data_IF_787949588316
#
_entry.id   IF_787949588316
#
_cell.length_a   1.000
_cell.length_b   1.000
_cell.length_c   1.000
_cell.angle_alpha   90.00
_cell.angle_beta   90.00
_cell.angle_gamma   90.00
#
_symmetry.space_group_name_H-M   'P 1'
#
loop_
_entity.id
_entity.type
_entity.pdbx_description
1 polymer ?
#
# COMPACT_ATOMS: atom_id res chain seq x y z
N UNK A 1 23.49 6.85 6.42
CA UNK A 1 22.20 6.03 6.73
C UNK A 1 21.55 5.84 5.80
N UNK A 2 21.28 4.68 6.22
CA UNK A 2 20.63 4.20 4.94
C UNK A 2 18.78 4.81 5.67
N UNK A 3 17.71 4.78 4.48
CA UNK A 3 16.36 5.28 4.57
C UNK A 3 15.86 4.88 3.72
N UNK A 4 14.28 4.37 4.35
CA UNK A 4 12.98 3.92 3.75
C UNK A 4 12.47 5.16 3.45
N UNK A 5 12.14 5.03 2.06
CA UNK A 5 11.08 6.11 2.13
C UNK A 5 9.59 5.49 0.74
N UNK A 6 8.47 5.72 1.61
CA UNK A 6 7.51 5.20 0.57
C UNK A 6 6.86 6.57 0.74
N UNK A 7 5.68 6.24 -0.82
CA UNK A 7 5.12 7.23 -1.23
C UNK A 7 3.46 6.77 -1.29
N UNK A 8 2.94 7.29 -1.23
CA UNK A 8 1.46 7.05 -1.70
C UNK A 8 0.21 8.62 -2.26
N UNK A 9 -0.65 8.13 -2.99
CA UNK A 9 -1.51 9.08 -3.73
C UNK A 9 -2.62 9.06 -2.69
N UNK A 10 -3.12 10.24 -2.13
CA UNK A 10 -3.86 10.77 -1.35
C UNK A 10 -4.96 11.61 -1.98
N UNK A 11 -6.44 11.34 -2.06
CA UNK A 11 -7.52 12.28 -2.76
C UNK A 11 -8.20 13.01 -2.09
N UNK A 12 -7.49 13.64 -1.37
CA UNK A 12 -7.86 15.35 -0.53
C UNK A 12 -6.77 16.22 -0.49
N UNK A 13 -7.47 17.36 0.76
CA UNK A 13 -6.62 18.25 0.04
C UNK A 13 -5.04 17.59 1.30
N UNK A 14 -4.10 18.96 1.56
CA UNK A 14 -3.09 18.88 2.51
C UNK A 14 -3.55 18.56 3.93
N UNK A 15 -4.69 19.48 4.18
CA UNK A 15 -5.08 20.20 5.30
C UNK A 15 -6.07 18.64 6.03
N UNK A 16 -6.37 18.45 4.70
CA UNK A 16 -7.43 17.08 5.78
C UNK A 16 -6.05 16.15 6.05
N UNK A 17 -5.24 15.83 5.08
CA UNK A 17 -4.12 14.59 5.60
C UNK A 17 -3.67 15.21 6.67
N UNK A 18 -3.01 16.33 7.09
CA UNK A 18 -2.56 16.59 8.30
C UNK A 18 -3.39 16.72 9.24
N UNK A 19 -4.40 17.04 9.51
CA UNK A 19 -5.41 16.66 10.22
C UNK A 19 -5.70 15.11 10.72
N UNK A 20 -5.53 14.47 9.65
CA UNK A 20 -5.21 12.96 10.12
C UNK A 20 -4.17 12.49 10.36
N UNK A 21 -3.27 12.87 9.94
CA UNK A 21 -1.44 12.65 10.57
C UNK A 21 -1.62 12.98 12.11
N UNK A 22 -2.30 14.33 12.50
CA UNK A 22 -2.20 14.96 13.73
C UNK A 22 -2.86 14.60 15.08
N UNK A 23 -4.66 14.84 14.36
CA UNK A 23 -5.83 14.51 15.32
C UNK A 23 -5.34 13.46 16.24
N UNK A 24 -5.64 12.95 17.30
CA UNK A 24 -5.91 11.87 18.04
C UNK A 24 -6.74 10.87 17.36
N UNK A 25 -8.33 11.62 17.03
CA UNK A 25 -9.13 10.45 16.75
C UNK A 25 -9.11 10.24 15.63
N UNK A 26 -8.41 10.58 14.39
CA UNK A 26 -8.15 9.92 13.52
C UNK A 26 -7.19 9.15 13.08
N UNK A 27 -6.43 9.11 14.46
CA UNK A 27 -5.09 8.34 14.02
C UNK A 27 -5.65 6.76 15.00
N UNK A 28 -6.30 6.84 15.91
CA UNK A 28 -6.77 5.85 16.72
C UNK A 28 -8.07 5.03 15.32
N UNK A 29 -7.75 6.22 14.29
CA UNK A 29 -9.07 4.90 13.19
C UNK A 29 -8.10 4.22 12.21
N UNK A 30 -6.85 4.86 11.98
CA UNK A 30 -5.99 4.51 10.67
C UNK A 30 -4.90 3.65 10.96
N UNK A 31 -4.17 4.34 12.12
CA UNK A 31 -3.42 3.31 12.71
C UNK A 31 -3.52 2.49 13.40
N UNK A 32 -4.62 3.04 14.68
CA UNK A 32 -4.93 1.91 15.87
C UNK A 32 -4.68 1.60 16.84
N UNK A 33 -3.31 2.08 17.23
CA UNK A 33 -2.34 2.16 18.00
C UNK A 33 -2.61 4.05 18.94
N UNK A 34 -2.93 3.91 19.53
CA UNK A 34 -3.09 5.85 20.50
C UNK A 34 -2.84 5.51 21.93
N UNK A 35 -1.43 6.33 22.12
CA UNK A 35 -1.57 6.50 23.79
C UNK A 35 -2.55 7.59 24.32
N UNK A 36 -3.28 6.89 24.99
CA UNK A 36 -4.35 8.12 25.72
C UNK A 36 -3.93 9.46 26.30
N UNK A 37 -2.66 9.41 26.77
CA UNK A 37 -1.86 10.86 27.53
C UNK A 37 -1.35 11.96 26.07
N UNK A 38 -1.52 11.25 24.98
CA UNK A 38 -0.87 11.96 23.82
C UNK A 38 -1.50 13.36 23.85
N UNK A 39 -0.62 14.66 23.56
CA UNK A 39 -1.62 15.88 23.37
C UNK A 39 -1.38 16.21 22.00
N UNK A 40 -1.03 15.93 21.25
CA UNK A 40 -1.09 15.69 19.59
C UNK A 40 -0.07 17.13 19.34
N UNK A 41 0.28 17.85 19.62
CA UNK A 41 1.70 19.10 20.13
C UNK A 41 2.64 18.82 20.24
N UNK A 42 3.43 17.88 21.77
CA UNK A 42 4.71 17.70 21.61
C UNK A 42 4.91 16.13 21.64
N UNK A 43 3.86 14.98 21.74
CA UNK A 43 3.88 13.52 21.31
C UNK A 43 2.98 13.26 20.35
N UNK A 44 3.94 12.38 19.65
CA UNK A 44 2.75 11.13 18.85
C UNK A 44 2.98 9.87 19.92
N UNK A 45 2.40 8.76 19.15
CA UNK A 45 2.45 7.06 20.06
C UNK A 45 3.37 6.68 19.34
N UNK A 46 3.21 5.60 20.27
CA UNK A 46 4.37 4.30 20.76
C UNK A 46 3.52 3.14 19.99
N UNK A 47 4.37 2.26 19.03
CA UNK A 47 4.00 1.31 18.82
C UNK A 47 4.02 0.05 19.58
N UNK A 48 3.58 -0.01 20.78
CA UNK A 48 3.22 -0.96 22.12
C UNK A 48 2.26 -0.31 23.31
N UNK A 49 1.72 0.83 22.87
CA UNK A 49 0.98 1.10 24.50
C UNK A 49 2.07 2.18 25.47
N UNK A 50 2.95 2.22 25.52
CA UNK A 50 4.26 2.14 26.65
C UNK A 50 4.14 3.70 26.17
N UNK A 51 5.10 4.13 25.28
CA UNK A 51 5.84 5.07 25.06
C UNK A 51 5.87 6.24 23.94
N UNK A 52 5.59 7.02 25.00
CA UNK A 52 5.85 8.74 24.01
C UNK A 52 6.72 8.69 22.75
N UNK A 53 6.71 9.27 21.65
CA UNK A 53 7.19 9.66 20.35
C UNK A 53 7.26 11.09 20.41
N UNK A 54 8.23 11.60 20.48
CA UNK A 54 8.29 13.33 20.69
C UNK A 54 8.08 13.08 19.06
N UNK A 55 7.21 14.70 18.85
CA UNK A 55 6.83 15.57 17.62
C UNK A 55 8.16 16.06 17.58
N UNK A 56 9.05 16.64 16.51
CA UNK A 56 10.78 16.89 16.50
C UNK A 56 10.53 17.92 15.45
N UNK A 57 9.62 18.36 14.71
CA UNK A 57 9.37 19.08 13.85
C UNK A 57 8.21 19.00 13.06
N UNK A 58 7.48 20.38 12.69
CA UNK A 58 6.35 20.19 12.08
C UNK A 58 6.05 21.71 11.35
N UNK A 59 4.99 21.87 10.17
CA UNK A 59 4.79 22.41 9.73
C UNK A 59 3.12 22.32 9.06
N UNK A 60 2.72 23.28 9.27
CA UNK A 60 1.08 23.10 8.98
C UNK A 60 0.70 22.68 7.73
N UNK A 61 0.07 21.56 7.45
CA UNK A 61 0.21 21.37 5.93
C UNK A 61 0.87 20.70 5.05
N UNK A 62 2.10 20.48 5.34
CA UNK A 62 3.36 19.92 4.59
C UNK A 62 3.88 18.83 5.23
N UNK A 63 4.34 18.76 6.55
CA UNK A 63 5.18 18.27 6.73
C UNK A 63 4.95 17.43 8.50
N UNK A 64 5.57 16.91 9.40
CA UNK A 64 5.47 16.39 10.33
C UNK A 64 6.76 15.19 10.57
N UNK A 65 7.39 15.65 11.45
CA UNK A 65 8.55 14.63 11.95
C UNK A 65 8.60 13.90 13.38
N UNK A 66 8.89 13.07 13.57
CA UNK A 66 9.07 12.55 14.49
C UNK A 66 10.56 11.87 15.22
N UNK A 67 10.98 11.93 16.51
CA UNK A 67 11.92 10.87 16.75
C UNK A 67 11.81 9.95 17.86
N UNK A 68 12.16 8.81 17.30
CA UNK A 68 12.30 8.14 18.74
C UNK A 68 13.32 7.00 19.31
N UNK A 69 13.71 7.13 20.31
CA UNK A 69 14.69 5.95 20.73
C UNK A 69 13.99 4.61 20.13
N UNK A 70 14.26 4.03 19.03
CA UNK A 70 14.10 2.92 18.93
C UNK A 70 14.62 1.86 19.11
N UNK A 71 14.56 1.28 20.27
CA UNK A 71 15.27 0.10 20.89
C UNK A 71 14.81 -1.22 20.11
N UNK A 72 15.86 -1.78 19.28
CA UNK A 72 15.78 -2.73 18.55
C UNK A 72 14.93 -4.05 19.74
N UNK A 73 14.01 -4.50 19.84
CA UNK A 73 13.33 -5.49 20.92
C UNK A 73 14.66 -6.85 20.97
N UNK A 74 15.13 -6.73 20.41
CA UNK A 74 16.12 -7.83 20.91
C UNK A 74 17.75 -7.19 21.12
N UNK A 75 18.35 -5.92 21.19
CA UNK A 75 18.96 -5.14 21.37
C UNK A 75 19.16 -4.29 22.92
N UNK A 76 19.58 -4.65 23.95
CA UNK A 76 19.84 -3.67 25.07
C UNK A 76 20.79 -2.30 24.88
N UNK A 77 21.62 -1.93 23.64
CA UNK A 77 22.24 -0.76 23.79
C UNK A 77 21.49 -0.07 22.87
N UNK A 78 21.27 1.34 22.69
CA UNK A 78 20.75 2.24 22.36
C UNK A 78 21.24 2.16 20.84
N UNK A 79 20.67 2.25 19.88
CA UNK A 79 20.88 2.50 18.97
C UNK A 79 20.76 4.40 18.23
N UNK A 80 21.35 5.20 17.37
CA UNK A 80 20.77 6.32 17.21
C UNK A 80 19.48 6.22 17.21
N UNK A 81 18.91 7.44 17.39
CA UNK A 81 17.00 7.88 17.67
C UNK A 81 16.70 7.85 16.30
N UNK A 82 15.36 6.67 15.71
CA UNK A 82 14.91 6.87 14.64
C UNK A 82 14.15 8.20 14.27
N UNK A 83 14.90 8.49 13.12
CA UNK A 83 13.44 10.03 12.63
C UNK A 83 12.11 9.23 12.04
N UNK A 84 11.13 9.41 11.62
CA UNK A 84 10.33 9.04 10.82
C UNK A 84 9.70 10.44 10.38
N UNK A 85 9.76 10.82 8.98
CA UNK A 85 9.09 12.28 8.48
C UNK A 85 8.39 12.21 7.24
N UNK A 86 6.48 12.11 7.53
CA UNK A 86 5.58 12.84 6.32
C UNK A 86 5.63 13.98 6.34
N UNK A 87 5.77 14.07 4.60
CA UNK A 87 5.62 14.97 3.56
C UNK A 87 4.59 15.45 3.15
N UNK A 88 3.71 15.83 2.61
CA UNK A 88 2.46 16.16 2.07
C UNK A 88 3.14 17.25 0.82
N UNK A 89 2.87 16.89 -0.73
CA UNK A 89 2.34 17.80 -1.56
C UNK A 89 1.79 17.49 -2.34
N UNK A 90 0.61 18.85 -2.23
CA UNK A 90 -0.22 19.23 -3.62
C UNK A 90 0.13 18.67 -4.55
N UNK A 91 -0.83 18.32 -5.41
CA UNK A 91 -1.15 17.77 -6.89
C UNK A 91 -2.30 18.34 -7.38
N UNK A 92 -2.82 19.14 -7.83
CA UNK A 92 -3.63 19.47 -8.46
C UNK A 92 -5.19 19.12 -7.63
N UNK A 93 -5.87 18.23 -7.48
CA UNK A 93 -6.87 17.73 -6.65
C UNK A 93 -6.83 16.18 -5.85
N UNK A 94 -5.19 16.00 -5.63
CA UNK A 94 -4.43 15.42 -4.99
C UNK A 94 -2.98 15.33 -4.50
N UNK A 95 -2.80 14.57 -3.18
CA UNK A 95 -1.70 14.92 -2.74
C UNK A 95 -0.77 13.57 -2.79
N UNK A 96 0.42 13.72 -2.74
CA UNK A 96 1.58 12.61 -2.62
C UNK A 96 1.77 13.24 -1.23
N UNK A 97 1.52 11.70 -0.57
CA UNK A 97 2.03 11.56 0.74
C UNK A 97 3.30 10.85 1.39
N UNK A 98 4.42 11.34 1.43
CA UNK A 98 5.89 10.48 1.20
C UNK A 98 6.25 10.66 2.77
N UNK A 99 6.42 9.28 3.30
CA UNK A 99 7.04 8.48 4.60
C UNK A 99 8.46 8.47 4.30
N UNK A 100 9.61 8.97 5.63
CA UNK A 100 10.79 8.58 5.31
C UNK A 100 11.09 8.60 6.71
N UNK A 101 11.65 7.33 6.43
CA UNK A 101 12.06 6.62 7.99
C UNK A 101 14.02 5.77 8.03
N UNK A 102 14.64 6.76 8.68
CA UNK A 102 16.04 6.69 8.83
C UNK A 102 16.44 4.69 9.20
N UNK A 103 17.01 4.20 8.35
CA UNK A 103 16.85 2.03 9.23
C UNK A 103 18.00 2.18 10.07
N UNK A 104 17.43 1.07 10.66
CA UNK A 104 18.30 0.23 11.52
C UNK A 104 19.55 -0.42 10.81
N UNK A 105 20.78 -1.20 11.65
CA UNK A 105 21.46 -1.56 10.83
C UNK A 105 21.33 -3.03 10.58
N UNK A 106 20.13 -3.55 10.74
CA UNK A 106 19.26 -5.11 10.46
C UNK A 106 18.35 -4.71 9.36
N UNK A 107 18.55 -5.35 8.38
CA UNK A 107 18.32 -5.63 6.96
C UNK A 107 16.80 -6.19 7.35
N UNK A 108 16.61 -7.47 8.09
CA UNK A 108 15.47 -8.21 8.58
C UNK A 108 14.48 -7.43 8.91
N UNK A 109 14.88 -6.27 9.78
CA UNK A 109 14.04 -5.65 10.31
C UNK A 109 13.53 -4.40 9.66
N UNK A 110 14.81 -4.08 8.94
CA UNK A 110 14.16 -2.66 7.96
C UNK A 110 13.27 -3.32 6.86
N UNK A 111 13.10 -4.47 6.33
CA UNK A 111 11.91 -5.07 5.55
C UNK A 111 10.96 -5.46 6.03
N UNK A 112 11.03 -5.40 7.03
CA UNK A 112 9.94 -5.22 7.78
C UNK A 112 9.01 -3.95 7.97
N UNK A 113 9.34 -3.22 8.43
CA UNK A 113 9.71 -1.83 8.82
C UNK A 113 9.05 -0.82 7.16
N UNK A 114 10.06 -1.43 5.68
CA UNK A 114 9.25 -1.02 4.74
C UNK A 114 7.86 -1.62 3.97
N UNK A 115 7.61 -3.03 4.85
CA UNK A 115 6.16 -3.60 4.36
C UNK A 115 4.91 -2.69 5.28
N UNK A 116 5.30 -2.68 6.10
CA UNK A 116 4.52 -2.01 7.21
C UNK A 116 4.21 -0.71 7.10
N UNK A 117 5.07 0.33 5.91
CA UNK A 117 5.03 1.35 5.85
C UNK A 117 3.90 1.81 4.79
N UNK A 118 3.82 0.12 3.79
CA UNK A 118 2.85 0.24 2.84
C UNK A 118 1.55 0.07 3.42
N UNK A 119 0.90 -0.89 4.36
CA UNK A 119 0.33 -1.06 5.20
C UNK A 119 -0.60 0.28 5.59
N UNK A 120 0.75 1.15 6.24
CA UNK A 120 0.42 2.19 7.33
C UNK A 120 -0.12 3.38 6.22
N UNK A 121 0.38 3.51 4.73
CA UNK A 121 0.26 4.63 4.01
C UNK A 121 -1.51 4.19 3.39
N UNK A 122 -2.04 2.93 2.97
CA UNK A 122 -3.23 2.43 2.72
C UNK A 122 -4.07 2.77 3.84
N UNK A 123 -3.99 2.50 4.80
CA UNK A 123 -4.51 2.65 6.15
C UNK A 123 -4.83 4.04 5.81
N UNK A 124 -4.26 5.17 6.23
CA UNK A 124 -4.14 6.68 5.97
C UNK A 124 -5.05 6.59 5.05
N UNK A 125 -4.79 6.62 3.29
CA UNK A 125 -5.14 6.49 2.64
C UNK A 125 -6.85 6.67 2.89
N UNK A 126 -7.23 5.12 2.76
CA UNK A 126 -8.73 4.80 3.07
C UNK A 126 -9.41 5.54 3.80
N UNK A 127 -8.49 5.76 5.33
CA UNK A 127 -9.59 6.61 6.24
C UNK A 127 -9.83 8.09 5.75
N UNK A 128 -8.66 8.64 5.11
CA UNK A 128 -9.10 10.25 4.82
C UNK A 128 -9.93 10.29 3.44
N UNK A 129 -10.22 9.51 2.34
CA UNK A 129 -10.59 9.13 1.33
C UNK A 129 -11.91 8.94 1.21
N UNK A 130 -12.45 8.13 2.54
CA UNK A 130 -13.34 7.24 2.62
C UNK A 130 -14.37 6.78 4.17
N UNK A 131 -13.70 7.25 4.89
CA UNK A 131 -13.71 6.69 6.48
C UNK A 131 -13.64 5.99 7.17
N UNK A 132 -12.87 4.91 6.16
CA UNK A 132 -12.68 3.47 6.87
C UNK A 132 -11.34 3.43 6.69
N UNK A 133 -10.65 2.22 7.56
CA UNK A 133 -9.22 1.79 8.21
C UNK A 133 -8.94 0.44 7.48
N UNK A 134 -8.10 1.00 6.65
CA UNK A 134 -7.63 -0.55 6.46
C UNK A 134 -7.74 -1.61 7.10
N UNK A 135 -7.95 -2.03 8.64
CA UNK A 135 -8.32 -3.13 9.39
C UNK A 135 -9.68 -3.84 8.75
N UNK A 136 -10.27 -2.99 8.35
CA UNK A 136 -11.83 -3.10 7.92
C UNK A 136 -11.92 -4.42 7.01
N UNK A 137 -10.88 -3.97 5.73
CA UNK A 137 -11.02 -4.94 5.25
C UNK A 137 -10.49 -6.87 5.84
N UNK A 138 -9.87 -6.48 7.11
CA UNK A 138 -9.45 -7.36 7.74
C UNK A 138 -10.60 -8.29 8.70
N UNK A 139 -11.80 -7.40 8.34
CA UNK A 139 -13.07 -8.06 9.02
C UNK A 139 -13.93 -9.26 7.65
N UNK A 140 -13.15 -10.32 7.88
CA UNK A 140 -13.60 -11.70 7.04
C UNK A 140 -14.56 -12.30 7.16
N UNK A 141 -15.95 -11.48 7.89
CA UNK A 141 -17.11 -11.86 7.85
C UNK A 141 -18.05 -11.18 6.74
N UNK A 142 -17.54 -9.55 6.71
CA UNK A 142 -18.11 -8.93 5.84
C UNK A 142 -17.03 -8.61 4.33
N UNK A 143 -15.73 -8.80 4.59
CA UNK A 143 -15.38 -8.81 3.23
C UNK A 143 -14.36 -10.33 3.03
N UNK A 144 -14.30 -10.57 1.53
CA UNK A 144 -13.05 -11.62 1.03
C UNK A 144 -11.96 -10.79 0.69
N UNK A 145 -10.89 -11.74 1.00
CA UNK A 145 -9.85 -11.72 0.39
C UNK A 145 -8.81 -12.54 -0.25
N UNK A 146 -8.27 -12.33 -1.58
CA UNK A 146 -7.30 -13.09 -1.84
C UNK A 146 -5.99 -13.23 -1.66
N UNK A 147 -5.42 -14.08 -1.54
CA UNK A 147 -3.62 -13.87 -1.29
C UNK A 147 -3.43 -14.94 -1.74
N UNK A 148 -2.15 -14.83 -2.40
CA UNK A 148 -0.98 -15.59 -3.54
C UNK A 148 -0.25 -15.44 -3.44
N UNK A 149 1.15 -16.46 -3.69
CA UNK A 149 2.74 -16.39 -3.56
C UNK A 149 2.73 -17.35 -4.58
N UNK A 150 3.66 -16.78 -5.99
CA UNK A 150 4.44 -17.35 -6.60
C UNK A 150 5.94 -17.66 -6.51
N UNK A 151 7.10 -18.28 -7.00
CA UNK A 151 8.59 -18.12 -7.45
C UNK A 151 8.40 -18.01 -8.76
N UNK A 152 9.19 -16.76 -9.26
CA UNK A 152 9.33 -16.55 -10.52
C UNK A 152 11.15 -16.86 -9.97
N UNK A 153 12.07 -17.35 -11.49
CA UNK A 153 13.25 -17.38 -11.64
C UNK A 153 13.36 -16.13 -12.24
N UNK A 154 12.78 -15.36 -12.52
CA UNK A 154 13.84 -13.91 -12.85
C UNK A 154 13.78 -12.98 -11.34
N UNK A 155 14.75 -11.78 -11.75
CA UNK A 155 15.15 -11.18 -10.71
C UNK A 155 14.00 -10.25 -10.34
N UNK A 156 13.69 -9.48 -9.56
CA UNK A 156 12.60 -8.69 -8.45
C UNK A 156 12.66 -7.05 -9.67
N UNK A 157 13.55 -6.83 -9.63
CA UNK A 157 13.31 -6.01 -11.12
C UNK A 157 13.12 -6.32 -12.59
N UNK A 158 12.85 -7.30 -13.01
CA UNK A 158 12.01 -7.77 -14.06
C UNK A 158 10.91 -8.02 -13.75
N UNK A 159 11.12 -9.05 -12.86
CA UNK A 159 9.43 -8.76 -12.37
C UNK A 159 8.33 -7.68 -12.20
N UNK A 160 8.91 -6.64 -11.27
CA UNK A 160 8.43 -5.38 -11.19
C UNK A 160 7.93 -4.82 -12.49
N UNK A 161 8.76 -5.06 -13.67
CA UNK A 161 8.58 -4.56 -14.90
C UNK A 161 7.32 -5.41 -15.55
N UNK A 162 7.39 -6.66 -15.40
CA UNK A 162 6.00 -7.19 -15.68
C UNK A 162 4.86 -7.20 -14.99
N UNK A 163 4.69 -6.65 -13.92
CA UNK A 163 3.71 -6.60 -13.11
C UNK A 163 3.00 -4.90 -13.26
N UNK A 164 4.19 -4.27 -13.51
CA UNK A 164 3.63 -2.75 -14.20
C UNK A 164 3.54 -2.21 -15.36
N UNK A 165 4.36 -2.50 -16.41
CA UNK A 165 4.49 -1.85 -17.72
C UNK A 165 3.78 -2.41 -18.39
N UNK A 166 2.39 -1.68 -19.17
CA UNK A 166 1.69 -2.30 -20.12
C UNK A 166 2.04 -3.72 -21.23
N UNK A 167 2.95 -3.50 -21.86
CA UNK A 167 2.76 -4.25 -22.64
C UNK A 167 3.41 -5.61 -22.06
N UNK A 168 4.13 -5.63 -21.33
CA UNK A 168 4.57 -6.76 -20.52
C UNK A 168 3.24 -7.61 -19.43
N UNK A 169 2.93 -6.70 -19.29
CA UNK A 169 1.57 -7.22 -18.03
C UNK A 169 0.18 -8.17 -19.60
N UNK A 170 0.69 -7.73 -20.09
CA UNK A 170 -0.29 -7.86 -21.48
C UNK A 170 -0.11 -9.58 -21.84
N UNK A 171 0.93 -9.29 -22.19
CA UNK A 171 1.68 -11.19 -22.14
C UNK A 171 1.38 -12.23 -21.28
N UNK A 172 1.09 -12.04 -19.86
CA UNK A 172 0.64 -12.88 -18.64
C UNK A 172 -0.54 -12.87 -18.43
N UNK A 173 -1.73 -11.66 -18.54
CA UNK A 173 -2.70 -11.41 -18.91
C UNK A 173 -3.71 -11.67 -19.46
N UNK A 174 -2.35 -12.02 -21.03
CA UNK A 174 -2.99 -12.40 -22.11
C UNK A 174 -4.58 -11.36 -22.84
N UNK A 175 -3.68 -10.43 -22.92
CA UNK A 175 -4.96 -8.88 -22.81
C UNK A 175 -4.24 -7.90 -23.49
N UNK A 176 -4.82 -6.91 -23.77
CA UNK A 176 -4.37 -5.37 -24.57
C UNK A 176 -4.46 -4.49 -23.08
N UNK A 177 -2.89 -4.19 -22.97
CA UNK A 177 -2.72 -3.20 -21.55
C UNK A 177 -2.08 -2.27 -21.71
N UNK A 178 -2.38 -0.90 -21.68
CA UNK A 178 -2.62 0.32 -21.05
C UNK A 178 -1.93 0.98 -19.80
N UNK A 179 -0.49 1.39 -19.64
CA UNK A 179 -0.58 1.13 -17.99
C UNK A 179 0.74 2.74 -17.94
N UNK A 180 0.49 3.72 -17.44
CA UNK A 180 1.10 4.82 -16.93
C UNK A 180 2.36 4.43 -15.62
N UNK A 181 2.69 3.55 -15.18
CA UNK A 181 3.53 3.42 -14.12
C UNK A 181 4.15 4.23 -13.21
N UNK A 182 3.44 5.30 -13.14
CA UNK A 182 4.11 6.14 -12.01
C UNK A 182 2.91 6.43 -10.72
N UNK A 183 2.94 6.75 -9.45
CA UNK A 183 1.89 7.18 -8.73
C UNK A 183 0.63 8.27 -9.55
N UNK A 184 -0.21 7.64 -9.27
CA UNK A 184 -1.21 8.62 -9.70
C UNK A 184 -1.80 7.99 -11.17
N UNK A 185 -0.56 7.10 -11.78
CA UNK A 185 -0.89 7.07 -13.42
C UNK A 185 -2.16 5.88 -13.56
N UNK A 186 -2.70 6.12 -14.41
CA UNK A 186 -3.90 4.90 -14.68
C UNK A 186 -3.64 3.76 -15.88
N UNK A 187 -3.74 2.55 -15.15
CA UNK A 187 -4.33 1.46 -16.06
C UNK A 187 -5.13 0.93 -16.31
N UNK A 188 -5.12 0.10 -17.99
CA UNK A 188 -6.40 -0.28 -18.60
C UNK A 188 -6.19 -1.78 -19.07
N UNK A 189 -6.76 -3.13 -18.65
CA UNK A 189 -6.53 -4.24 -19.25
C UNK A 189 -7.97 -4.11 -19.97
N UNK A 190 -7.73 -4.43 -21.19
CA UNK A 190 -8.67 -5.44 -22.10
C UNK A 190 -8.67 -6.79 -22.86
N UNK A 191 -9.84 -7.56 -22.36
CA UNK A 191 -9.32 -9.04 -22.90
C UNK A 191 -10.48 -9.08 -23.74
N UNK A 192 -11.53 -8.05 -24.23
CA UNK A 192 -12.57 -8.49 -25.07
C UNK A 192 -12.94 -7.01 -25.29
N UNK A 193 -14.17 -6.55 -26.37
CA UNK A 193 -14.80 -5.34 -25.89
C UNK A 193 -16.13 -5.43 -25.11
N UNK A 194 -16.14 -6.55 -24.27
CA UNK A 194 -17.39 -6.39 -22.96
C UNK A 194 -16.47 -6.79 -22.19
N UNK A 195 -15.31 -7.42 -22.05
CA UNK A 195 -14.05 -7.52 -20.90
C UNK A 195 -13.08 -6.60 -20.63
N UNK A 196 -13.31 -5.59 -19.81
CA UNK A 196 -12.51 -4.49 -19.70
C UNK A 196 -12.45 -3.88 -18.40
N UNK A 197 -11.11 -4.07 -17.19
CA UNK A 197 -10.98 -3.31 -16.07
C UNK A 197 -10.11 -2.29 -16.06
N UNK A 198 -10.28 -1.40 -15.08
CA UNK A 198 -8.89 -0.34 -14.97
C UNK A 198 -8.15 -0.35 -13.71
N UNK A 199 -7.53 0.48 -13.82
CA UNK A 199 -6.67 0.75 -12.07
C UNK A 199 -6.24 2.23 -11.85
N UNK A 200 -5.71 2.27 -10.90
CA UNK A 200 -4.80 3.63 -10.29
C UNK A 200 -3.60 2.79 -9.68
N UNK A 201 -2.65 3.53 -9.87
CA UNK A 201 -1.41 3.20 -9.60
C UNK A 201 -1.23 4.25 -8.02
N UNK A 202 -1.67 3.79 -6.90
CA UNK A 202 -1.94 4.84 -5.57
C UNK A 202 -0.12 4.56 -4.73
N UNK A 203 0.54 3.54 -5.03
CA UNK A 203 1.95 3.65 -4.53
C UNK A 203 2.78 3.06 -5.64
N UNK A 204 4.07 3.56 -6.23
CA UNK A 204 5.35 2.56 -6.59
C UNK A 204 6.28 2.39 -6.18
N UNK A 205 7.07 1.54 -5.50
CA UNK A 205 8.40 1.54 -4.78
C UNK A 205 9.06 0.47 -5.61
N UNK A 206 10.05 0.57 -6.15
CA UNK A 206 10.59 -0.62 -7.10
C UNK A 206 11.81 -0.35 -6.07
N UNK A 207 12.01 -2.19 -6.51
CA UNK A 207 11.55 -3.24 -6.86
C UNK A 207 10.47 -3.91 -6.58
N UNK A 208 9.77 -3.35 -5.24
CA UNK A 208 9.79 -4.21 -4.35
C UNK A 208 8.02 -4.14 -4.12
N UNK A 209 7.32 -3.06 -4.24
CA UNK A 209 6.02 -2.76 -3.48
C UNK A 209 5.28 -1.45 -4.32
N UNK A 210 3.82 -2.73 -5.08
CA UNK A 210 2.77 -2.16 -5.76
C UNK A 210 1.43 -2.23 -5.12
N UNK A 211 1.21 -1.07 -5.05
CA UNK A 211 -0.68 -0.31 -4.37
C UNK A 211 -1.12 -0.29 -5.87
N UNK A 212 -2.23 -0.49 -5.72
CA UNK A 212 -3.33 -0.03 -7.07
C UNK A 212 -4.49 -0.10 -6.29
N UNK A 213 -5.91 0.98 -6.68
CA UNK A 213 -6.87 0.66 -6.94
C UNK A 213 -7.40 -0.37 -8.25
N UNK A 214 -8.44 -0.76 -8.31
CA UNK A 214 -9.15 -1.50 -9.42
C UNK A 214 -10.29 -1.44 -9.50
N UNK A 215 -10.84 -2.04 -10.80
CA UNK A 215 -12.01 -1.28 -11.21
C UNK A 215 -12.59 -1.98 -12.08
N UNK A 216 -13.73 -2.48 -11.93
CA UNK A 216 -14.20 -3.15 -13.14
C UNK A 216 -15.22 -2.19 -14.34
N UNK A 217 -15.60 -2.84 -15.48
CA UNK A 217 -16.11 -2.26 -16.88
C UNK A 217 -17.34 -0.78 -16.29
N UNK A 218 -17.83 -1.26 -15.26
CA UNK A 218 -19.33 -0.48 -14.61
C UNK A 218 -18.71 0.74 -14.59
N UNK A 219 -17.66 0.24 -13.08
CA UNK A 219 -17.37 1.37 -12.42
C UNK A 219 -16.38 2.20 -13.18
N UNK A 220 -15.28 2.00 -14.03
CA UNK A 220 -14.73 2.65 -15.26
C UNK A 220 -15.68 4.08 -15.79
N UNK A 221 -16.88 3.60 -15.99
CA UNK A 221 -18.13 4.30 -16.44
C UNK A 221 -18.90 5.72 -15.53
N UNK A 222 -18.59 5.33 -13.84
CA UNK A 222 -19.43 6.12 -12.87
C UNK A 222 -17.97 6.76 -12.03
N UNK A 223 -16.96 6.37 -12.44
CA UNK A 223 -15.47 7.02 -11.98
C UNK A 223 -14.93 7.04 -10.45
N UNK A 224 -16.45 6.67 -9.85
CA UNK A 224 -16.23 7.63 -8.23
C UNK A 224 -17.61 6.83 -7.23
N UNK A 225 -17.21 5.56 -7.30
CA UNK A 225 -18.10 4.74 -6.37
C UNK A 225 -17.21 3.76 -5.48
N UNK A 226 -17.13 4.59 -4.27
CA UNK A 226 -15.80 4.14 -3.22
C UNK A 226 -16.06 2.99 -2.88
N UNK A 227 -17.40 2.88 -2.97
CA UNK A 227 -17.86 1.16 -2.25
C UNK A 227 -17.58 -0.22 -3.49
N UNK A 228 -17.11 -0.06 -5.12
CA UNK A 228 -16.50 -1.00 -5.90
C UNK A 228 -15.44 -0.95 -6.02
N UNK A 229 -14.22 -0.13 -5.36
CA UNK A 229 -13.06 -0.36 -5.67
C UNK A 229 -11.86 -1.52 -4.52
N UNK A 230 -11.33 -2.71 -5.19
CA UNK A 230 -10.79 -3.52 -4.69
C UNK A 230 -9.17 -2.82 -4.82
N UNK A 231 -8.34 -3.27 -3.23
CA UNK A 231 -7.35 -2.68 -3.41
C UNK A 231 -6.58 -4.01 -3.68
N UNK A 232 -5.25 -3.64 -4.76
CA UNK A 232 -4.24 -4.77 -5.08
C UNK A 232 -3.38 -4.54 -4.19
N UNK A 233 -2.62 -5.31 -3.96
CA UNK A 233 -1.02 -5.31 -3.36
C UNK A 233 -0.01 -5.99 -3.60
N UNK A 234 0.68 -5.88 -4.12
CA UNK A 234 2.29 -6.83 -4.53
C UNK A 234 3.28 -6.90 -3.63
N UNK A 235 4.00 -7.38 -3.46
CA UNK A 235 5.12 -7.54 -2.72
C UNK A 235 5.92 -8.14 -3.50
N UNK A 236 7.49 -7.85 -4.18
CA UNK A 236 8.24 -8.76 -4.69
C UNK A 236 9.59 -8.53 -3.62
N UNK A 237 9.89 -10.02 -2.60
CA UNK A 237 10.79 -10.48 -2.08
C UNK A 237 12.55 -11.21 -3.31
N UNK A 238 13.09 -10.47 -3.27
CA UNK A 238 14.64 -10.98 -3.96
C UNK A 238 15.27 -12.27 -3.46
N UNK A 239 15.64 -13.22 -4.02
CA UNK A 239 15.90 -14.70 -3.45
C UNK A 239 17.36 -14.66 -4.21
N UNK A 240 18.13 -15.85 -3.69
CA UNK A 240 19.13 -16.36 -4.43
C UNK A 240 19.18 -16.63 -5.68
N UNK A 241 17.80 -17.13 -5.98
CA UNK A 241 17.52 -17.87 -7.45
C UNK A 241 16.42 -16.92 -7.96
N UNK A 242 16.04 -15.83 -8.44
CA UNK A 242 15.17 -15.01 -8.46
C UNK A 242 14.41 -14.32 -7.73
N UNK A 243 13.15 -13.97 -7.30
CA UNK A 243 12.74 -13.81 -6.24
C UNK A 243 10.92 -14.46 -6.07
N UNK A 244 10.15 -14.06 -5.10
CA UNK A 244 8.67 -14.34 -4.62
C UNK A 244 8.09 -13.39 -4.43
N UNK A 245 7.17 -13.26 -5.39
CA UNK A 245 6.08 -12.77 -5.54
C UNK A 245 4.77 -12.89 -4.84
N UNK A 246 4.50 -11.85 -3.95
CA UNK A 246 3.08 -12.39 -3.65
C UNK A 246 2.24 -11.25 -3.59
N UNK A 247 0.74 -11.70 -3.96
CA UNK A 247 -0.72 -10.82 -4.78
C UNK A 247 -1.62 -10.72 -3.09
N UNK A 248 -2.09 -9.58 -2.61
CA UNK A 248 -3.16 -9.74 -1.61
C UNK A 248 -4.01 -8.51 -2.56
N UNK A 249 -5.59 -9.33 -2.63
CA UNK A 249 -6.70 -8.23 -3.13
C UNK A 249 -7.47 -8.37 -2.18
N UNK A 250 -8.12 -7.00 -1.96
CA UNK A 250 -9.09 -7.00 -0.71
C UNK A 250 -10.11 -6.16 -1.44
N UNK A 251 -11.47 -5.93 -0.60
CA UNK A 251 -12.42 -5.43 -0.19
C UNK A 251 -13.27 -5.79 -1.41
N UNK A 252 -13.30 -7.17 -1.06
CA UNK A 252 -14.75 -7.83 -2.02
C UNK A 252 -15.47 -8.07 -0.81
N UNK A 253 -16.94 -7.18 -1.11
CA UNK A 253 -18.40 -7.32 -0.17
C UNK A 253 -18.96 -8.88 -0.60
N UNK A 254 -18.97 -9.30 0.65
CA UNK A 254 -19.54 -10.53 0.65
C UNK A 254 -21.08 -10.66 0.24
N UNK A 255 -21.87 -9.81 0.56
CA UNK A 255 -23.06 -9.47 -0.20
C UNK A 255 -23.26 -9.52 -1.26
N UNK A 256 -22.24 -8.81 -2.27
CA UNK A 256 -22.11 -8.39 -3.45
C UNK A 256 -21.69 -9.62 -4.48
N UNK A 257 -20.78 -10.36 -3.94
CA UNK A 257 -20.76 -11.69 -4.64
C UNK A 257 -20.93 -13.13 -4.39
N UNK A 258 -21.35 -13.77 -5.35
CA UNK A 258 -21.63 -15.14 -4.79
C UNK A 258 -20.08 -16.09 -4.78
N UNK A 259 -20.54 -17.82 -4.11
CA UNK A 259 -19.47 -18.43 -3.38
C UNK A 259 -19.10 -18.82 -4.39
N UNK A 260 -19.67 -18.46 -6.14
CA UNK A 260 -19.16 -19.50 -7.23
C UNK A 260 -18.42 -17.88 -8.07
N UNK A 261 -18.51 -16.60 -7.67
CA UNK A 261 -17.93 -15.74 -7.56
C UNK A 261 -16.44 -15.45 -7.13
N UNK A 262 -16.38 -15.93 -6.26
CA UNK A 262 -15.44 -16.12 -5.19
C UNK A 262 -14.28 -16.91 -5.76
N UNK A 263 -15.49 -18.18 -6.26
CA UNK A 263 -13.72 -19.13 -6.93
C UNK A 263 -13.38 -18.96 -7.79
N UNK A 264 -14.68 -18.27 -8.48
CA UNK A 264 -13.67 -18.03 -10.23
C UNK A 264 -12.52 -16.95 -10.08
N UNK A 265 -12.51 -15.67 -8.75
CA UNK A 265 -11.58 -15.11 -8.71
C UNK A 265 -10.66 -15.99 -8.28
N UNK A 266 -10.70 -16.64 -7.26
CA UNK A 266 -9.44 -17.63 -7.12
C UNK A 266 -8.78 -18.02 -8.22
N UNK A 267 -9.74 -18.85 -9.18
CA UNK A 267 -8.83 -19.86 -9.83
C UNK A 267 -8.48 -18.68 -11.25
N UNK A 268 -9.14 -17.84 -11.28
CA UNK A 268 -8.48 -16.77 -12.05
C UNK A 268 -7.28 -16.10 -11.91
N UNK A 269 -7.00 -16.02 -10.78
CA UNK A 269 -5.64 -15.58 -10.14
C UNK A 269 -4.51 -16.72 -10.35
N UNK A 270 -4.58 -18.05 -9.92
CA UNK A 270 -3.67 -19.09 -10.29
C UNK A 270 -3.75 -18.95 -11.67
N UNK A 271 -4.19 -18.62 -12.62
CA UNK A 271 -3.80 -18.83 -14.21
C UNK A 271 -3.17 -18.00 -14.47
N UNK A 272 -3.78 -16.71 -14.08
CA UNK A 272 -2.62 -15.72 -14.46
C UNK A 272 -1.28 -15.76 -13.87
N UNK A 273 -1.45 -16.09 -13.21
CA UNK A 273 0.17 -15.96 -11.95
C UNK A 273 0.55 -17.18 -12.56
N UNK A 274 0.01 -18.49 -12.43
CA UNK A 274 1.04 -19.56 -13.23
C UNK A 274 1.37 -18.97 -15.06
N UNK A 275 0.79 -17.98 -15.52
CA UNK A 275 1.10 -17.37 -16.82
C UNK A 275 2.46 -16.66 -16.54
N UNK A 276 2.29 -15.88 -15.59
CA UNK A 276 3.56 -15.16 -15.43
C UNK A 276 4.74 -15.75 -14.98
N UNK A 277 4.46 -17.10 -13.77
CA UNK A 277 5.70 -17.68 -13.94
C UNK A 277 6.34 -17.90 -15.13
N UNK A 278 5.52 -18.81 -16.28
CA UNK A 278 6.06 -19.69 -17.63
C UNK A 278 6.88 -18.62 -18.00
N UNK A 279 6.22 -17.44 -18.30
CA UNK A 279 6.79 -16.23 -19.13
C UNK A 279 8.32 -15.68 -18.49
N UNK A 280 8.42 -15.84 -17.70
CA UNK A 280 9.54 -15.40 -16.61
C UNK A 280 10.58 -16.09 -16.15
N UNK A 281 10.13 -17.53 -16.09
CA UNK A 281 11.33 -18.59 -16.03
C UNK A 281 12.08 -19.05 -17.35
#
# INVERSE_FOLDING_TARGET
MKMIQQSMLIRDTANNIYAALTSKEDIAQWWGLVNPDADGVTSWYGMDREWAVPIVAMEQDKSIAFAFDAHHPYETERTEPTQITFTIHEQGNHCIVTVLQSMFPDDTWNTLIHDGWVYALLSLQLWVERGIAFRTFADTEQYYSVSKTIALHTNANTAWRYLTRGPRMGIWLGAEVTSDPQVGGVFNIKWSDDERVGGEWVLLSTPRNIVSHWWDAKSLEERDDPGMITVQMWTILPANQGCVVRLSEFGYDRTAITAEGFAEIDAGWDRMLAKLAEITG
#
